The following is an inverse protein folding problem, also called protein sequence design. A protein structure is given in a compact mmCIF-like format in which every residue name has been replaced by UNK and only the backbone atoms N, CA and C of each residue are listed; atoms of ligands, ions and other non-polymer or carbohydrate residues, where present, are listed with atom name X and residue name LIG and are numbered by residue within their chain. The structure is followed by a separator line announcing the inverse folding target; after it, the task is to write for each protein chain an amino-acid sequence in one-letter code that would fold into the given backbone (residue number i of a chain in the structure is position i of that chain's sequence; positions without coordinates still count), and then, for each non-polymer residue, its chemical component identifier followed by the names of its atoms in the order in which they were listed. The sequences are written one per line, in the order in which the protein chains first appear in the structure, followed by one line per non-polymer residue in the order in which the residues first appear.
data_IF_426406837536
#
_entry.id   IF_426406837536
#
_cell.length_a   1.000
_cell.length_b   1.000
_cell.length_c   1.000
_cell.angle_alpha   90.00
_cell.angle_beta   90.00
_cell.angle_gamma   90.00
#
_symmetry.space_group_name_H-M   'P 1'
#
loop_
_entity.id
_entity.type
_entity.pdbx_description
1 polymer ?
#
# COMPACT_ATOMS: atom_id res chain seq x y z
N UNK A 1 -1.10 27.45 -1.71
CA UNK A 1 -1.62 26.18 -1.83
C UNK A 1 -0.78 25.01 -0.68
N UNK A 2 -1.50 24.08 -0.12
CA UNK A 2 -0.72 22.84 0.40
C UNK A 2 -0.30 22.00 -0.71
N UNK A 3 1.10 21.56 -0.48
CA UNK A 3 1.91 20.77 -1.11
C UNK A 3 0.57 19.31 -1.33
N UNK A 4 0.04 18.60 -2.49
CA UNK A 4 -0.55 17.56 -2.81
C UNK A 4 0.03 16.00 -1.67
N UNK A 5 -0.59 15.87 -1.14
CA UNK A 5 0.12 14.63 -0.45
C UNK A 5 0.60 13.54 -1.19
N UNK A 6 0.30 13.18 -2.50
CA UNK A 6 1.13 12.34 -2.96
C UNK A 6 1.92 13.05 -3.97
N UNK A 7 2.28 13.97 -3.70
CA UNK A 7 3.74 14.80 -4.10
C UNK A 7 4.70 14.43 -2.99
N UNK A 8 3.95 14.84 -1.39
CA UNK A 8 4.84 14.49 -0.46
C UNK A 8 5.19 13.32 0.08
N UNK A 9 4.72 11.76 -0.40
CA UNK A 9 5.06 10.75 -0.31
C UNK A 9 5.66 10.31 -1.11
N UNK A 10 5.77 10.79 -2.54
CA UNK A 10 6.68 10.19 -3.58
C UNK A 10 8.34 11.20 -2.85
N UNK A 11 8.31 12.64 -2.42
CA UNK A 11 9.42 13.51 -1.90
C UNK A 11 10.01 12.30 -0.33
N UNK A 12 9.13 11.49 0.15
CA UNK A 12 9.07 10.68 1.29
C UNK A 12 10.02 9.57 0.91
N UNK A 13 9.37 8.57 -0.12
CA UNK A 13 9.85 7.93 -0.78
C UNK A 13 11.44 7.95 -0.98
N UNK A 14 11.94 9.06 -1.74
CA UNK A 14 13.15 9.12 -2.35
C UNK A 14 14.02 9.45 -1.29
N UNK A 15 13.69 9.83 0.05
CA UNK A 15 13.84 10.52 1.21
C UNK A 15 14.36 9.00 1.91
N UNK A 16 13.37 8.12 2.15
CA UNK A 16 13.68 6.74 3.05
C UNK A 16 14.54 6.31 1.68
N UNK A 17 14.94 5.85 0.59
CA UNK A 17 15.38 5.27 -0.24
C UNK A 17 14.34 3.84 -0.09
N UNK A 18 13.38 4.55 -0.30
CA UNK A 18 12.21 3.08 -1.13
C UNK A 18 12.19 3.39 -2.49
N UNK A 19 12.98 2.07 -3.09
CA UNK A 19 13.24 2.26 -4.70
C UNK A 19 12.15 0.97 -5.37
N UNK A 20 11.61 0.19 -4.87
CA UNK A 20 10.73 -0.31 -5.55
C UNK A 20 9.25 -0.02 -4.74
N UNK A 21 8.28 0.18 -5.60
CA UNK A 21 7.23 0.26 -5.60
C UNK A 21 6.18 -0.34 -6.61
N UNK A 22 5.42 -1.35 -5.31
CA UNK A 22 4.32 -2.48 -5.96
C UNK A 22 3.10 -2.02 -6.25
N UNK A 23 2.22 -2.17 -7.19
CA UNK A 23 0.96 -1.67 -7.13
C UNK A 23 -0.12 -2.15 -7.72
N UNK A 24 -1.70 -2.20 -7.56
CA UNK A 24 -2.61 -2.41 -8.50
C UNK A 24 -3.27 -1.49 -8.53
N UNK A 25 -3.62 -0.89 -10.51
CA UNK A 25 -3.99 0.39 -10.02
C UNK A 25 -5.55 0.49 -9.41
N UNK A 26 -5.64 1.77 -8.84
CA UNK A 26 -6.48 2.65 -8.49
C UNK A 26 -6.58 4.00 -8.46
N UNK A 27 -7.71 3.92 -8.50
CA UNK A 27 -7.86 5.80 -8.87
C UNK A 27 -7.43 6.77 -8.01
N UNK A 28 -7.74 6.74 -6.44
CA UNK A 28 -6.76 7.14 -5.63
C UNK A 28 -5.64 7.12 -5.48
N UNK A 29 -5.06 6.13 -5.86
CA UNK A 29 -3.50 6.19 -5.89
C UNK A 29 -3.09 6.81 -7.82
N UNK A 30 -3.60 7.05 -8.29
CA UNK A 30 -3.27 7.89 -9.83
C UNK A 30 -1.87 8.65 -9.89
N UNK A 31 -2.38 9.46 -9.23
CA UNK A 31 -0.84 10.44 -9.26
C UNK A 31 0.08 10.49 -8.74
N UNK A 32 0.17 9.46 -7.21
CA UNK A 32 1.51 8.61 -7.44
C UNK A 32 2.17 7.76 -7.83
N UNK A 33 1.18 6.86 -8.25
CA UNK A 33 1.70 5.65 -9.14
C UNK A 33 2.57 6.39 -10.13
N UNK A 34 1.67 7.71 -11.05
CA UNK A 34 2.71 8.61 -12.09
C UNK A 34 3.77 8.39 -11.90
N UNK A 35 3.76 9.24 -10.58
CA UNK A 35 5.25 10.17 -10.18
C UNK A 35 6.12 8.96 -10.01
N UNK A 36 5.91 7.80 -9.50
CA UNK A 36 6.63 7.10 -9.19
C UNK A 36 7.15 6.42 -10.74
N UNK A 37 5.94 6.23 -11.46
CA UNK A 37 6.60 5.83 -13.29
C UNK A 37 7.64 6.73 -13.54
N UNK A 38 7.15 7.99 -13.26
CA UNK A 38 8.44 9.02 -13.86
C UNK A 38 9.69 9.16 -13.45
N UNK A 39 9.93 8.29 -11.85
CA UNK A 39 10.75 8.64 -11.19
C UNK A 39 11.86 7.40 -11.32
N UNK A 40 12.96 7.95 -12.36
CA UNK A 40 14.04 6.53 -12.66
C UNK A 40 14.82 6.38 -11.34
N UNK A 41 14.40 6.31 -10.34
CA UNK A 41 15.17 6.05 -9.12
C UNK A 41 14.48 5.26 -8.20
N UNK A 42 13.24 5.02 -8.76
CA UNK A 42 12.42 4.19 -8.36
C UNK A 42 11.62 2.66 -9.41
N UNK A 43 11.46 1.46 -9.15
CA UNK A 43 11.01 0.38 -10.19
C UNK A 43 9.62 0.66 -9.88
N UNK A 44 9.18 1.07 -11.12
CA UNK A 44 7.58 0.65 -10.46
C UNK A 44 6.67 -0.73 -11.32
N UNK A 45 6.47 -1.37 -10.29
CA UNK A 45 6.38 -2.55 -10.98
C UNK A 45 4.16 -3.25 -10.49
N UNK A 46 3.76 -3.00 -11.62
CA UNK A 46 2.48 -3.40 -11.76
C UNK A 46 2.08 -4.61 -11.58
N UNK A 47 1.26 -4.77 -10.39
CA UNK A 47 1.47 -6.32 -9.46
C UNK A 47 -0.08 -6.95 -10.81
N UNK A 48 -0.60 -7.95 -10.83
CA UNK A 48 -1.83 -9.14 -11.42
C UNK A 48 -2.70 -9.08 -10.05
N UNK A 49 -2.22 -9.20 -8.82
CA UNK A 49 -3.08 -9.37 -7.38
C UNK A 49 -2.44 -8.47 -6.46
N UNK A 50 -2.88 -8.91 -5.54
CA UNK A 50 -2.24 -7.31 -4.31
C UNK A 50 -1.33 -8.26 -3.41
N UNK A 51 -1.61 -9.60 -3.47
CA UNK A 51 -0.79 -10.80 -2.80
C UNK A 51 0.25 -10.73 -3.28
N UNK A 52 0.93 -10.67 -4.57
CA UNK A 52 2.22 -10.47 -5.36
C UNK A 52 2.95 -8.88 -4.49
N UNK A 53 2.62 -7.76 -3.96
CA UNK A 53 2.94 -7.06 -3.46
C UNK A 53 3.53 -7.61 -2.44
N UNK A 54 3.30 -8.30 -1.15
CA UNK A 54 3.93 -8.91 -0.30
C UNK A 54 5.21 -9.57 -0.71
N UNK A 55 5.10 -10.84 -1.70
CA UNK A 55 6.11 -11.18 -2.01
C UNK A 55 7.42 -10.26 -2.68
N UNK A 56 7.03 -9.14 -3.42
CA UNK A 56 7.52 -8.44 -4.09
C UNK A 56 8.37 -7.66 -2.99
N UNK A 57 7.43 -7.02 -1.85
CA UNK A 57 7.97 -6.19 -0.72
C UNK A 57 9.30 -7.06 0.18
N UNK A 58 8.61 -8.07 0.23
CA UNK A 58 9.48 -9.16 0.88
C UNK A 58 11.16 -9.52 0.02
N UNK A 59 11.28 -9.66 -1.01
CA UNK A 59 11.91 -10.06 -1.90
C UNK A 59 12.91 -8.98 -2.04
N UNK A 60 12.32 -7.45 -2.09
CA UNK A 60 13.26 -6.18 -2.04
C UNK A 60 13.76 -6.38 -0.71
N UNK A 61 13.52 -6.57 0.32
CA UNK A 61 13.61 -6.31 1.84
C UNK A 61 14.93 -7.04 1.59
N UNK A 62 14.75 -8.58 1.48
CA UNK A 62 16.10 -9.91 1.48
C UNK A 62 17.07 -9.61 0.26
N UNK A 63 16.62 -8.39 -0.28
CA UNK A 63 17.57 -7.93 -1.44
C UNK A 63 18.39 -6.75 -1.06
N UNK A 64 18.18 -6.39 -0.09
CA UNK A 64 18.28 -4.97 0.90
C UNK A 64 17.84 -4.09 0.70
N UNK A 65 17.24 -3.91 -0.15
CA UNK A 65 16.15 -2.99 -1.51
C UNK A 65 14.84 -2.56 0.22
N UNK A 66 14.42 -1.45 -0.01
CA UNK A 66 13.36 -0.69 0.71
C UNK A 66 11.83 -1.09 -0.66
N UNK A 67 10.59 -0.70 0.15
CA UNK A 67 10.06 -1.07 -0.72
C UNK A 67 8.34 -0.60 -0.30
N UNK A 68 7.63 -0.34 -0.92
CA UNK A 68 6.24 -0.18 -0.68
C UNK A 68 5.16 -0.23 -2.15
N UNK A 69 3.99 -1.23 -0.80
CA UNK A 69 3.12 -2.12 -1.78
C UNK A 69 1.98 -0.69 -1.70
N UNK A 70 1.18 -0.56 -3.07
CA UNK A 70 0.06 0.47 -3.04
C UNK A 70 -1.26 -0.27 -3.55
N UNK A 71 -1.79 -0.50 -2.51
CA UNK A 71 -3.65 -0.72 -3.42
C UNK A 71 -4.74 -0.26 -2.66
N UNK A 72 -5.73 -0.89 -3.17
CA UNK A 72 -6.91 -0.39 -2.38
C UNK A 72 -7.61 -1.39 -1.39
N UNK A 73 -8.72 -0.71 -0.12
CA UNK A 73 -8.93 -1.93 0.63
C UNK A 73 -9.61 -2.91 0.51
N UNK A 74 -10.13 -3.29 -0.86
CA UNK A 74 -10.74 -4.71 -1.23
C UNK A 74 -9.55 -5.60 -1.46
N UNK A 75 -8.29 -4.92 -2.02
CA UNK A 75 -7.47 -5.93 -1.76
C UNK A 75 -6.46 -6.06 -0.97
N UNK A 76 -6.62 -5.73 0.16
CA UNK A 76 -6.08 -6.24 1.29
C UNK A 76 -6.54 -7.45 1.90
N UNK A 77 -8.11 -7.70 1.77
CA UNK A 77 -8.15 -8.79 1.61
C UNK A 77 -7.80 -10.26 1.02
N UNK A 78 -7.31 -9.93 -0.04
CA UNK A 78 -6.31 -11.34 -0.90
C UNK A 78 -5.07 -11.08 0.13
N UNK A 79 -4.26 -10.16 0.72
CA UNK A 79 -2.97 -10.38 1.12
C UNK A 79 -2.93 -10.86 2.42
N UNK A 80 -4.08 -10.83 3.15
CA UNK A 80 -4.17 -11.97 4.50
C UNK A 80 -3.22 -12.66 5.26
N UNK A 81 -3.29 -14.40 4.05
CA UNK A 81 -2.40 -15.21 4.09
C UNK A 81 -1.42 -14.93 3.89
N UNK A 82 -0.51 -13.96 2.90
CA UNK A 82 0.73 -14.12 2.23
C UNK A 82 1.44 -12.70 3.93
N UNK A 83 0.84 -12.06 4.07
CA UNK A 83 1.23 -11.05 5.37
C UNK A 83 1.39 -11.92 6.54
N UNK A 84 0.32 -12.80 7.03
CA UNK A 84 0.59 -13.81 8.15
C UNK A 84 1.33 -14.82 7.91
N UNK A 85 1.56 -15.07 6.53
CA UNK A 85 2.55 -16.59 6.53
C UNK A 85 3.91 -15.98 6.33
N UNK A 86 4.13 -15.04 5.47
CA UNK A 86 5.88 -14.25 5.15
C UNK A 86 5.94 -13.13 6.04
N UNK A 87 5.40 -12.00 6.27
CA UNK A 87 5.57 -10.63 6.85
C UNK A 87 5.38 -11.31 8.24
N UNK A 88 4.88 -11.87 8.95
CA UNK A 88 4.76 -12.06 10.22
C UNK A 88 5.78 -12.93 11.15
N UNK A 89 5.61 -14.44 10.14
CA UNK A 89 6.26 -15.18 10.47
C UNK A 89 8.00 -14.58 10.41
N UNK A 90 8.40 -14.04 9.38
CA UNK A 90 9.91 -13.83 9.14
C UNK A 90 10.28 -12.47 9.58
N UNK A 91 8.92 -11.57 10.43
CA UNK A 91 9.52 -10.12 10.64
C UNK A 91 10.02 -9.42 9.84
N UNK A 92 9.46 -9.31 8.31
CA UNK A 92 10.30 -8.45 7.04
C UNK A 92 8.88 -7.25 7.40
N UNK A 93 10.03 -6.18 7.52
CA UNK A 93 9.63 -4.85 7.09
C UNK A 93 8.34 -5.14 5.78
N UNK A 94 6.99 -4.38 6.16
CA UNK A 94 6.15 -4.27 5.27
C UNK A 94 5.65 -2.36 5.44
N UNK A 95 5.45 -1.66 4.54
CA UNK A 95 5.02 -0.61 4.45
C UNK A 95 4.02 -0.53 3.41
N UNK A 96 2.69 -0.21 3.79
CA UNK A 96 1.40 -0.81 2.37
C UNK A 96 0.95 1.15 2.72
N UNK A 97 0.28 1.75 1.22
CA UNK A 97 -0.36 2.90 1.36
C UNK A 97 -1.53 2.16 0.65
N UNK A 98 -3.08 2.06 1.63
CA UNK A 98 -4.21 1.68 1.20
C UNK A 98 -5.07 2.92 1.17
N UNK A 99 -5.75 2.64 -0.08
CA UNK A 99 -6.99 3.51 -0.42
C UNK A 99 -7.99 3.04 0.08
N UNK A 100 -8.76 3.74 1.05
CA UNK A 100 -9.69 3.04 1.97
C UNK A 100 -11.51 3.73 0.96
N UNK A 101 -11.93 2.24 0.60
CA UNK A 101 -13.31 2.15 -0.04
C UNK A 101 -13.93 1.76 0.80
N UNK A 102 -15.63 1.95 1.14
CA UNK A 102 -16.54 1.27 1.97
C UNK A 102 -16.54 2.13 2.85
N UNK A 103 -16.56 3.23 3.01
CA UNK A 103 -16.99 4.33 4.08
C UNK A 103 -18.08 5.12 4.60
N UNK A 104 -17.90 6.19 4.96
CA UNK A 104 -19.34 6.85 4.80
C UNK A 104 -19.68 7.72 3.76
N UNK A 105 -20.95 7.81 2.99
CA UNK A 105 -20.86 7.89 1.58
C UNK A 105 -20.62 7.44 0.43
N UNK A 106 -20.16 5.90 0.53
CA UNK A 106 -19.77 4.82 -0.28
C UNK A 106 -21.28 5.14 -0.91
N UNK A 107 -21.30 4.97 -2.36
CA UNK A 107 -22.40 4.07 -3.16
C UNK A 107 -22.48 2.89 -3.41
N UNK A 108 -21.06 2.51 -3.25
CA UNK A 108 -20.85 0.95 -3.68
C UNK A 108 -21.37 -0.05 -2.50
N UNK A 109 -22.14 -0.69 -2.49
CA UNK A 109 -22.14 -1.77 -1.74
C UNK A 109 -21.43 -2.55 -1.46
N UNK A 110 -20.65 -3.21 -1.87
CA UNK A 110 -19.77 -4.40 -2.32
C UNK A 110 -18.63 -4.07 -1.92
N UNK A 111 -18.44 -2.69 -1.85
CA UNK A 111 -17.04 -2.04 -0.78
C UNK A 111 -17.16 -2.06 0.82
N UNK A 112 -18.65 -2.11 1.33
CA UNK A 112 -18.41 -1.35 2.41
C UNK A 112 -18.08 -2.94 3.32
N UNK A 113 -18.43 -4.42 3.40
CA UNK A 113 -17.75 -5.17 4.32
C UNK A 113 -16.10 -4.82 4.02
N UNK A 114 -15.76 -4.96 2.87
CA UNK A 114 -13.93 -5.16 3.21
C UNK A 114 -13.31 -3.64 3.91
N UNK A 115 -14.53 -2.63 3.25
CA UNK A 115 -13.76 -0.76 3.99
C UNK A 115 -13.47 -1.11 5.27
N UNK A 116 -14.82 -1.66 6.24
CA UNK A 116 -15.16 -2.18 7.14
C UNK A 116 -14.15 -3.20 8.27
N UNK A 117 -13.71 -4.07 7.19
CA UNK A 117 -12.81 -5.12 7.35
C UNK A 117 -11.50 -5.05 7.65
N UNK A 118 -11.00 -4.01 6.82
CA UNK A 118 -9.20 -3.56 6.65
C UNK A 118 -8.50 -3.21 8.03
N UNK A 119 -9.18 -2.58 8.84
CA UNK A 119 -8.43 -1.41 9.80
C UNK A 119 -8.51 -2.99 10.80
N UNK A 120 -9.94 -4.14 11.10
CA UNK A 120 -9.53 -4.80 12.30
C UNK A 120 -8.76 -6.78 11.71
N UNK A 121 -8.69 -6.49 10.23
CA UNK A 121 -8.13 -7.31 9.79
C UNK A 121 -6.53 -7.37 10.36
N UNK A 122 -6.10 -5.90 9.50
CA UNK A 122 -4.64 -5.62 9.39
C UNK A 122 -4.17 -5.60 11.25
N UNK A 123 -5.09 -5.28 12.47
CA UNK A 123 -4.65 -4.98 13.62
C UNK A 123 -4.52 -6.13 13.99
N UNK A 124 -5.62 -7.59 13.87
CA UNK A 124 -5.44 -9.07 14.03
C UNK A 124 -4.32 -9.44 13.52
N UNK A 125 -3.61 -8.73 12.75
CA UNK A 125 -1.85 -9.89 11.88
C UNK A 125 -0.61 -8.64 12.71
N UNK A 126 -1.01 -7.88 13.20
CA UNK A 126 -0.25 -7.78 14.41
C UNK A 126 0.75 -5.92 13.59
N UNK A 127 -0.12 -5.66 12.72
CA UNK A 127 0.31 -4.38 11.85
C UNK A 127 -0.19 -2.93 12.65
N UNK A 128 0.53 -2.01 12.60
CA UNK A 128 0.43 -0.84 12.70
C UNK A 128 -0.25 -0.15 11.93
N UNK A 129 -1.38 0.25 12.27
CA UNK A 129 -2.77 0.73 10.95
C UNK A 129 -2.62 2.25 11.42
N UNK A 130 -2.07 3.17 10.62
CA UNK A 130 -2.73 4.68 10.69
C UNK A 130 -3.84 5.37 9.98
N UNK A 131 -4.87 5.76 10.56
CA UNK A 131 -6.19 6.19 9.64
C UNK A 131 -5.65 7.58 8.88
N UNK A 132 -5.64 7.82 7.91
CA UNK A 132 -5.46 9.27 7.40
C UNK A 132 -6.52 9.90 6.90
N UNK A 133 -7.03 11.23 7.19
CA UNK A 133 -8.27 11.52 6.88
C UNK A 133 -7.92 12.95 6.27
N UNK A 134 -6.99 13.54 6.37
CA UNK A 134 -7.26 15.01 6.18
C UNK A 134 -5.42 15.25 5.44
N UNK A 135 -5.17 16.33 5.19
CA UNK A 135 -3.90 16.32 3.94
C UNK A 135 -2.96 16.61 5.47
N UNK A 136 -3.51 17.23 6.40
CA UNK A 136 -2.26 17.94 7.46
C UNK A 136 -1.57 16.71 8.25
#
# INVERSE_FOLDING_TARGET
MAEPWTTAAHRLFKKHNIRTVGYVPDAGLTELIKSCHADNDIKSVVMTTEEEGIGLSSGAWLGGEKAAVLMQSSGVGNTVNAIASIVSSCQFPLFMIVTMRGQYGESNPWQMPMGQAVVPVLKSLGMHVFEVETDE
#
